data_IF_013715778575
#
_entry.id   IF_013715778575
#
_cell.length_a   1.000
_cell.length_b   1.000
_cell.length_c   1.000
_cell.angle_alpha   90.00
_cell.angle_beta   90.00
_cell.angle_gamma   90.00
#
_symmetry.space_group_name_H-M   'P 1'
#
loop_
_entity.id
_entity.type
_entity.pdbx_description
1 polymer ?
#
# COMPACT_ATOMS: atom_id res chain seq x y z
N UNK A 1 5.41 3.47 -7.63
CA UNK A 1 6.04 2.75 -6.56
C UNK A 1 5.06 1.52 -6.35
N UNK A 2 5.16 0.45 -5.75
CA UNK A 2 4.57 -0.99 -5.88
C UNK A 2 4.51 -1.05 -4.30
N UNK A 3 4.09 -1.60 -3.64
CA UNK A 3 3.98 -1.70 -2.07
C UNK A 3 3.08 -3.21 -1.95
N UNK A 4 3.24 -4.18 -0.92
CA UNK A 4 2.46 -5.20 0.08
C UNK A 4 2.29 -4.35 1.34
N UNK A 5 0.87 -4.81 1.37
CA UNK A 5 0.59 -4.72 3.48
C UNK A 5 0.89 -5.52 3.53
N UNK A 6 2.00 -6.19 4.54
CA UNK A 6 2.59 -7.02 5.31
C UNK A 6 1.36 -8.18 6.10
N UNK A 7 0.29 -7.70 6.89
CA UNK A 7 -0.77 -8.05 7.69
C UNK A 7 -1.92 -8.84 6.63
N UNK A 8 -1.89 -8.12 5.38
CA UNK A 8 -2.81 -8.48 4.30
C UNK A 8 -1.83 -8.69 3.26
N UNK A 9 -1.74 -10.35 3.20
CA UNK A 9 -1.24 -10.70 1.95
C UNK A 9 -2.13 -10.59 0.75
N UNK A 10 -3.28 -11.03 0.89
CA UNK A 10 -4.64 -10.96 0.54
C UNK A 10 -5.19 -10.22 -0.51
N UNK A 11 -4.40 -9.13 0.00
CA UNK A 11 -5.24 -7.77 -0.93
C UNK A 11 -4.34 -7.74 -2.20
N UNK A 12 -3.28 -8.31 -2.14
CA UNK A 12 -2.25 -8.21 -3.16
C UNK A 12 -1.11 -7.30 -3.64
N UNK A 13 -0.50 -7.06 -4.95
CA UNK A 13 0.16 -5.79 -5.31
C UNK A 13 -0.37 -4.34 -4.82
N UNK A 14 -0.25 -3.57 -3.92
CA UNK A 14 -0.58 -2.46 -3.85
C UNK A 14 0.32 -0.99 -4.98
N UNK A 15 -0.50 -0.38 -5.74
CA UNK A 15 0.13 0.65 -6.00
C UNK A 15 -0.49 2.44 -5.47
N UNK A 16 0.59 3.02 -5.08
CA UNK A 16 0.50 4.22 -4.22
C UNK A 16 0.10 5.31 -5.42
N UNK A 17 -1.15 5.98 -5.26
CA UNK A 17 -1.61 6.74 -5.71
C UNK A 17 -1.15 8.05 -5.07
N UNK A 18 -1.51 8.31 -3.79
CA UNK A 18 -1.23 10.07 -3.38
C UNK A 18 -0.33 9.60 -1.40
N UNK A 19 0.16 10.58 -1.66
CA UNK A 19 0.63 10.90 -0.03
C UNK A 19 0.22 11.83 0.30
N UNK A 20 -0.20 12.21 1.99
CA UNK A 20 -0.91 13.32 2.41
C UNK A 20 -0.34 13.60 4.12
N UNK A 21 1.31 13.80 4.51
CA UNK A 21 1.83 13.31 5.50
C UNK A 21 2.08 11.66 5.76
N UNK A 22 1.56 11.43 6.67
CA UNK A 22 1.24 9.85 7.05
C UNK A 22 0.30 9.33 6.89
N UNK A 23 -0.44 9.33 5.79
CA UNK A 23 -1.57 8.68 5.07
C UNK A 23 -1.30 8.83 3.45
N UNK A 24 -0.63 7.55 2.97
CA UNK A 24 -0.88 6.85 1.75
C UNK A 24 -2.14 6.58 1.55
N UNK A 25 -2.67 6.83 0.02
CA UNK A 25 -3.64 6.38 -0.84
C UNK A 25 -2.85 5.05 -1.73
N UNK A 26 -3.24 3.85 -1.17
CA UNK A 26 -2.75 3.08 -2.20
C UNK A 26 -4.20 2.06 -2.82
N UNK A 27 -4.14 1.59 -4.04
CA UNK A 27 -4.93 0.96 -4.43
C UNK A 27 -4.43 -0.27 -5.07
N UNK A 28 -4.96 -1.11 -4.29
CA UNK A 28 -4.67 -3.07 -4.16
C UNK A 28 -5.66 -4.33 -5.17
N UNK A 29 -4.74 -4.48 -5.49
CA UNK A 29 -5.39 -5.75 -7.24
C UNK A 29 -6.74 -6.10 -6.30
N UNK A 30 -6.89 -6.64 -4.84
CA UNK A 30 -8.11 -7.66 -4.63
C UNK A 30 -8.69 -6.76 -3.42
N UNK A 31 -8.26 -5.61 -3.03
CA UNK A 31 -9.24 -4.75 -1.91
C UNK A 31 -9.33 -3.63 -2.24
N UNK A 32 -8.96 -3.19 -3.99
CA UNK A 32 -9.03 -1.85 -4.16
C UNK A 32 -8.87 -0.64 -3.33
N UNK A 33 -8.81 0.75 -3.34
CA UNK A 33 -8.34 1.36 -3.02
C UNK A 33 -8.51 1.75 -1.52
N UNK A 34 -7.62 1.98 -0.87
CA UNK A 34 -7.47 1.86 0.57
C UNK A 34 -6.19 3.73 1.39
N UNK A 35 -6.45 3.75 2.50
CA UNK A 35 -5.92 5.06 3.06
C UNK A 35 -5.16 3.70 4.01
N UNK A 36 -3.91 4.09 3.76
CA UNK A 36 -3.05 3.41 5.01
C UNK A 36 -2.15 4.64 5.86
N UNK A 37 -2.67 4.63 7.15
CA UNK A 37 -1.74 5.51 7.88
C UNK A 37 -0.34 4.85 8.46
N UNK A 38 0.53 5.40 8.25
CA UNK A 38 2.25 4.93 7.90
C UNK A 38 2.79 4.60 9.41
N UNK A 39 1.91 5.96 10.29
CA UNK A 39 2.30 5.34 11.63
C UNK A 39 2.14 4.46 12.20
N UNK A 40 1.07 3.86 11.95
CA UNK A 40 1.15 2.36 12.24
C UNK A 40 1.29 0.63 11.46
N UNK A 41 1.19 1.25 10.43
CA UNK A 41 2.08 0.14 9.09
C UNK A 41 3.09 0.64 8.47
N UNK A 42 4.23 -0.29 8.19
CA UNK A 42 5.00 0.10 7.39
C UNK A 42 4.71 -0.91 5.90
N UNK A 43 4.33 0.06 5.08
CA UNK A 43 4.22 -0.92 3.71
C UNK A 43 5.85 -1.49 3.29
N UNK A 44 5.41 -2.90 2.77
CA UNK A 44 7.19 -3.15 1.54
C UNK A 44 6.96 -2.58 0.41
N UNK A 45 7.82 -2.08 0.11
CA UNK A 45 8.23 -2.02 -1.26
C UNK A 45 8.23 -3.54 -2.23
N UNK A 46 7.54 -3.43 -3.06
CA UNK A 46 7.84 -4.12 -4.18
C UNK A 46 8.86 -3.34 -5.34
N UNK A 47 9.96 -4.10 -5.66
CA UNK A 47 10.64 -3.60 -6.45
C UNK A 47 10.07 -3.90 -8.54
N UNK A 48 10.10 -2.56 -9.14
CA UNK A 48 9.81 -3.08 -10.63
C UNK A 48 10.54 -3.59 -11.29
N UNK A 49 10.74 -4.86 -11.85
CA UNK A 49 11.30 -5.66 -12.43
C UNK A 49 12.00 -5.25 -13.79
#
# INVERSE_FOLDING_TARGET
>A
MRVRHPSRPDWGIGQVQSVTGERVTVNFEHAGKLLINTVHVTLEIVPDR
#
